data_IF_471049820983
#
_entry.id   IF_471049820983
#
_cell.length_a   1.000
_cell.length_b   1.000
_cell.length_c   1.000
_cell.angle_alpha   90.00
_cell.angle_beta   90.00
_cell.angle_gamma   90.00
#
_symmetry.space_group_name_H-M   'P 1'
#
loop_
_entity.id
_entity.type
_entity.pdbx_description
1 polymer ?
#
# COMPACT_ATOMS: atom_id res chain seq x y z
N UNK A 1 0.50 6.51 -16.10
CA UNK A 1 0.34 8.28 -16.46
C UNK A 1 -0.89 9.06 -16.09
N UNK A 2 -1.17 9.13 -14.95
CA UNK A 2 -2.25 9.69 -14.23
C UNK A 2 -2.77 11.02 -15.42
N UNK A 3 -1.84 11.68 -15.17
CA UNK A 3 -2.08 13.01 -15.63
C UNK A 3 -2.78 13.03 -17.28
N UNK A 4 -2.54 11.46 -17.79
CA UNK A 4 -3.82 11.58 -19.16
C UNK A 4 -5.53 11.76 -19.18
N UNK A 5 -5.78 11.51 -17.95
CA UNK A 5 -7.10 11.20 -17.42
C UNK A 5 -7.23 12.64 -16.12
N UNK A 6 -6.12 13.17 -15.48
CA UNK A 6 -6.46 14.52 -14.95
C UNK A 6 -5.26 15.32 -15.49
N UNK A 7 -5.36 16.10 -16.19
CA UNK A 7 -4.19 17.34 -16.77
C UNK A 7 -3.85 17.96 -15.91
N UNK A 8 -4.31 17.87 -14.83
CA UNK A 8 -3.73 19.17 -13.47
C UNK A 8 -3.09 18.45 -12.69
N UNK A 9 -2.39 17.34 -13.08
CA UNK A 9 -1.61 16.66 -12.36
C UNK A 9 -0.49 16.71 -12.90
N UNK A 10 0.09 17.59 -13.75
CA UNK A 10 1.31 18.29 -14.16
C UNK A 10 0.99 19.24 -14.71
N UNK A 11 2.14 20.26 -14.86
CA UNK A 11 2.25 21.33 -16.15
C UNK A 11 2.07 21.10 -17.78
N UNK A 12 1.01 22.23 -18.80
CA UNK A 12 1.42 21.70 -19.46
C UNK A 12 2.53 21.26 -20.68
N UNK A 13 2.18 20.26 -21.55
CA UNK A 13 3.48 19.41 -22.20
C UNK A 13 4.40 19.08 -21.39
N UNK A 14 3.82 18.39 -20.10
CA UNK A 14 4.42 16.94 -18.99
C UNK A 14 3.86 16.46 -18.30
N UNK A 15 4.19 15.18 -18.49
CA UNK A 15 4.01 14.11 -17.78
C UNK A 15 4.24 13.56 -16.31
N UNK A 16 3.03 13.22 -15.44
CA UNK A 16 3.21 12.58 -14.23
C UNK A 16 2.79 11.10 -14.39
N UNK A 17 4.02 10.33 -14.47
CA UNK A 17 3.87 8.69 -14.59
C UNK A 17 4.51 8.32 -13.22
N UNK A 18 3.95 7.25 -12.72
CA UNK A 18 3.99 6.40 -11.34
C UNK A 18 4.37 5.05 -11.86
N UNK A 19 5.46 4.54 -11.06
CA UNK A 19 5.81 3.47 -11.67
C UNK A 19 5.72 2.34 -10.15
N UNK A 20 4.77 1.38 -10.40
CA UNK A 20 4.90 0.46 -9.37
C UNK A 20 5.75 -0.86 -9.29
N UNK A 21 6.37 -1.17 -8.35
CA UNK A 21 7.61 -2.27 -8.86
C UNK A 21 7.41 -2.86 -7.78
N UNK A 22 6.94 -4.18 -8.01
CA UNK A 22 6.34 -5.66 -7.27
C UNK A 22 7.90 -5.97 -6.78
N UNK A 23 7.62 -6.72 -5.68
CA UNK A 23 8.38 -7.82 -5.05
C UNK A 23 10.55 -7.18 -4.50
N UNK A 24 9.88 -5.29 -4.59
CA UNK A 24 11.24 -4.73 -3.79
C UNK A 24 11.90 -5.53 -2.64
N UNK A 25 12.61 -5.89 -2.34
CA UNK A 25 13.26 -6.91 -0.79
C UNK A 25 12.93 -5.73 0.10
N UNK A 26 12.53 -6.15 1.58
CA UNK A 26 12.72 -5.15 2.59
C UNK A 26 14.41 -5.12 2.71
N UNK A 27 15.20 -6.13 2.39
CA UNK A 27 16.35 -5.83 2.98
C UNK A 27 17.07 -6.48 1.21
N UNK A 28 18.37 -5.78 1.09
CA UNK A 28 19.09 -5.62 -0.05
C UNK A 28 20.23 -7.01 0.47
N UNK A 29 19.92 -8.37 -0.79
CA UNK A 29 20.88 -9.42 -0.01
C UNK A 29 21.57 -9.61 1.52
N UNK A 30 20.10 -9.10 2.56
CA UNK A 30 20.31 -9.46 4.00
C UNK A 30 20.69 -8.12 4.74
N UNK A 31 21.25 -7.17 4.12
CA UNK A 31 21.52 -5.93 4.33
C UNK A 31 20.98 -4.96 4.13
N UNK A 32 20.71 -3.90 4.56
CA UNK A 32 20.12 -2.95 5.05
C UNK A 32 20.27 -1.96 3.38
N UNK A 33 19.01 -1.50 3.08
CA UNK A 33 19.16 -0.25 2.10
C UNK A 33 20.10 0.73 2.26
N UNK A 34 21.05 0.91 1.37
CA UNK A 34 21.84 2.05 1.06
C UNK A 34 21.73 3.46 -0.21
N UNK A 35 21.89 4.63 0.04
CA UNK A 35 21.51 5.48 -0.97
C UNK A 35 22.01 4.89 -2.15
N UNK A 36 23.07 3.98 -2.32
CA UNK A 36 23.87 3.71 -3.72
C UNK A 36 22.89 2.29 -4.32
N UNK A 37 22.44 1.60 -3.42
CA UNK A 37 20.98 0.69 -3.96
C UNK A 37 19.78 1.02 -4.31
N UNK A 38 19.31 2.47 -3.86
CA UNK A 38 18.34 3.31 -4.38
C UNK A 38 18.30 3.79 -5.52
N UNK A 39 19.77 4.34 -5.86
CA UNK A 39 20.00 4.89 -7.12
C UNK A 39 20.35 3.70 -8.04
N UNK A 40 21.47 2.63 -7.74
CA UNK A 40 21.14 0.96 -8.75
C UNK A 40 19.91 0.95 -9.01
N UNK A 41 19.04 0.92 -8.18
CA UNK A 41 17.85 0.18 -8.78
C UNK A 41 16.35 1.12 -9.35
N UNK A 42 16.70 2.62 -9.07
CA UNK A 42 16.19 3.68 -9.67
C UNK A 42 16.68 3.01 -11.35
N UNK A 43 18.09 3.39 -11.42
CA UNK A 43 18.55 3.57 -12.76
C UNK A 43 18.26 1.66 -13.39
N UNK A 44 17.72 1.04 -12.62
CA UNK A 44 17.76 -0.51 -13.29
C UNK A 44 15.99 -0.07 -13.78
N UNK A 45 15.25 0.75 -13.11
CA UNK A 45 13.17 0.42 -13.38
C UNK A 45 13.91 1.24 -14.88
N UNK A 46 13.97 2.40 -14.88
CA UNK A 46 14.30 3.37 -15.76
C UNK A 46 15.18 2.79 -16.95
N UNK A 47 16.52 1.96 -16.98
CA UNK A 47 16.58 1.64 -17.85
C UNK A 47 15.61 0.48 -18.60
N UNK A 48 15.22 -0.48 -17.87
CA UNK A 48 14.35 -1.51 -18.07
C UNK A 48 12.94 -0.94 -19.13
N UNK A 49 12.31 0.65 -18.81
CA UNK A 49 11.56 0.90 -19.62
C UNK A 49 12.13 1.59 -20.96
N UNK A 50 13.47 2.18 -20.91
CA UNK A 50 13.77 2.47 -22.09
C UNK A 50 13.96 1.62 -23.15
N UNK A 51 14.31 0.27 -22.89
CA UNK A 51 14.21 -0.68 -23.91
C UNK A 51 12.99 -0.83 -24.75
N UNK A 52 12.06 -0.55 -24.13
CA UNK A 52 10.69 -0.18 -24.62
C UNK A 52 9.97 1.33 -25.19
N UNK A 53 10.90 2.13 -24.65
CA UNK A 53 10.31 3.53 -24.88
C UNK A 53 11.46 4.37 -25.45
N UNK A 54 11.85 4.24 -26.60
CA UNK A 54 13.70 4.86 -26.77
C UNK A 54 13.25 6.24 -26.61
N UNK A 55 14.83 7.30 -26.52
CA UNK A 55 14.71 8.55 -25.41
C UNK A 55 13.64 8.12 -24.67
N UNK A 56 13.69 7.73 -23.68
CA UNK A 56 12.96 7.71 -22.12
C UNK A 56 13.76 8.53 -21.41
N UNK A 57 15.28 8.22 -20.93
CA UNK A 57 15.38 8.64 -20.47
C UNK A 57 16.00 10.44 -20.44
N UNK A 58 15.94 10.75 -22.07
CA UNK A 58 15.61 12.20 -22.50
C UNK A 58 14.81 13.03 -21.94
N UNK A 59 13.63 12.34 -21.79
CA UNK A 59 11.88 13.29 -21.12
C UNK A 59 12.08 13.38 -19.90
N UNK A 60 13.07 12.76 -18.65
CA UNK A 60 13.02 12.81 -17.63
C UNK A 60 13.31 14.02 -17.07
N UNK A 61 12.01 14.78 -16.47
CA UNK A 61 12.96 16.39 -15.78
C UNK A 61 12.97 15.88 -14.11
N UNK A 62 12.18 15.01 -14.17
CA UNK A 62 12.77 14.60 -12.34
C UNK A 62 12.14 13.31 -11.82
N UNK A 63 12.56 12.33 -11.26
CA UNK A 63 12.77 11.46 -10.74
C UNK A 63 13.18 11.33 -9.40
N UNK A 64 11.66 10.83 -8.73
CA UNK A 64 11.76 10.26 -7.04
C UNK A 64 11.65 8.53 -6.57
N UNK A 65 12.62 8.04 -6.07
CA UNK A 65 12.21 6.61 -5.85
C UNK A 65 12.01 6.56 -4.60
N UNK A 66 11.11 5.59 -4.08
CA UNK A 66 10.81 5.38 -2.79
C UNK A 66 10.71 4.04 -2.55
N UNK A 67 11.66 3.52 -1.95
CA UNK A 67 12.08 2.15 -1.68
C UNK A 67 11.54 1.48 -0.45
N UNK A 68 11.26 0.09 0.12
CA UNK A 68 10.59 -0.18 1.25
C UNK A 68 11.77 0.72 2.58
N UNK A 69 12.73 1.04 2.46
CA UNK A 69 13.14 1.93 3.32
C UNK A 69 12.65 2.89 3.53
N UNK A 70 12.43 4.01 2.23
CA UNK A 70 11.69 5.32 2.55
C UNK A 70 10.54 5.31 2.77
N UNK A 71 9.48 4.17 2.42
CA UNK A 71 8.24 4.13 2.76
C UNK A 71 7.95 3.53 3.89
N UNK A 72 9.04 3.02 4.72
CA UNK A 72 8.93 2.66 6.08
C UNK A 72 9.10 3.82 6.94
N UNK A 73 10.44 4.76 6.53
CA UNK A 73 10.86 5.69 7.38
C UNK A 73 9.69 6.87 7.07
N UNK A 74 8.99 7.03 6.16
CA UNK A 74 8.07 8.29 5.74
C UNK A 74 6.84 8.23 6.24
N UNK A 75 6.47 6.95 6.23
CA UNK A 75 4.55 6.56 6.98
C UNK A 75 4.52 5.50 7.82
N UNK A 76 5.39 5.18 8.25
CA UNK A 76 5.74 3.35 9.25
C UNK A 76 5.10 2.31 9.03
N UNK A 77 5.02 2.27 7.21
CA UNK A 77 4.86 0.93 6.83
C UNK A 77 5.65 0.16 6.75
N UNK A 78 5.72 -0.84 7.80
CA UNK A 78 6.75 -1.77 8.14
C UNK A 78 7.35 -2.79 6.78
N UNK A 79 8.54 -2.83 6.20
CA UNK A 79 8.83 -3.88 4.84
C UNK A 79 8.77 -3.15 3.69
N UNK A 80 7.55 -1.66 3.83
CA UNK A 80 7.00 -1.22 2.61
C UNK A 80 6.38 -2.08 2.66
N UNK A 81 5.22 -2.54 3.40
CA UNK A 81 4.49 -3.80 2.70
C UNK A 81 3.13 -3.48 2.74
N UNK A 82 2.44 -2.79 1.69
CA UNK A 82 0.79 -2.16 1.33
C UNK A 82 0.01 -2.87 1.48
N UNK A 83 0.15 -4.39 1.88
CA UNK A 83 -1.22 -5.01 2.55
C UNK A 83 -0.62 -5.28 4.31
N UNK A 84 0.25 -5.00 4.98
CA UNK A 84 0.39 -4.92 6.70
C UNK A 84 0.50 -6.24 6.77
N UNK A 85 1.15 -7.16 6.18
CA UNK A 85 1.29 -8.49 6.19
C UNK A 85 1.30 -9.54 5.05
N UNK A 86 2.05 -10.51 5.52
CA UNK A 86 1.78 -11.51 3.88
C UNK A 86 0.68 -11.94 3.41
N UNK A 87 0.50 -11.90 2.30
CA UNK A 87 -0.73 -12.65 1.45
C UNK A 87 -0.43 -14.01 1.57
N UNK A 88 -0.31 -14.56 2.66
CA UNK A 88 -0.07 -16.13 2.62
C UNK A 88 -1.57 -16.92 3.42
N UNK A 89 -1.70 -18.03 3.07
CA UNK A 89 -2.44 -18.49 3.68
C UNK A 89 -2.55 -18.75 4.96
N UNK A 90 -1.71 -18.81 5.46
CA UNK A 90 -1.20 -18.98 7.44
C UNK A 90 -1.52 -17.58 7.47
N UNK A 91 -1.68 -16.47 6.78
CA UNK A 91 -1.82 -14.92 7.41
C UNK A 91 -2.75 -14.41 6.92
N UNK A 92 -3.70 -15.36 6.30
CA UNK A 92 -5.25 -15.02 5.67
C UNK A 92 -6.36 -15.15 6.53
N UNK A 93 -7.34 -14.50 6.32
CA UNK A 93 -9.05 -14.59 6.73
C UNK A 93 -9.08 -14.39 7.70
N UNK A 94 -9.07 -15.60 8.58
CA UNK A 94 -9.23 -15.32 10.67
C UNK A 94 -8.00 -15.10 11.20
N UNK A 95 -6.75 -15.16 10.00
CA UNK A 95 -5.64 -15.36 10.73
C UNK A 95 -4.97 -13.57 10.96
N UNK A 96 -5.91 -13.02 10.19
CA UNK A 96 -5.64 -11.55 9.96
C UNK A 96 -6.55 -10.91 11.03
N UNK A 97 -5.74 -9.67 11.96
CA UNK A 97 -4.34 -9.41 11.76
C UNK A 97 -3.38 -10.62 12.27
N UNK A 98 -3.74 -11.13 13.60
CA UNK A 98 -3.16 -12.42 14.15
C UNK A 98 -4.31 -13.55 14.25
N UNK A 99 -4.07 -14.48 14.59
CA UNK A 99 -5.16 -15.44 14.87
C UNK A 99 -5.88 -15.16 16.57
N UNK A 100 -7.30 -15.20 16.39
CA UNK A 100 -7.71 -15.18 17.36
C UNK A 100 -8.32 -13.42 17.35
N UNK A 101 -8.27 -12.86 16.68
CA UNK A 101 -8.71 -11.60 16.07
C UNK A 101 -8.98 -10.56 15.44
N UNK A 102 -9.45 -11.60 14.12
CA UNK A 102 -10.10 -11.21 13.07
C UNK A 102 -11.31 -10.72 13.23
N UNK A 103 -11.60 -10.82 14.66
CA UNK A 103 -13.27 -9.56 14.51
C UNK A 103 -13.18 -8.10 15.38
N UNK A 104 -12.48 -7.98 14.34
CA UNK A 104 -11.98 -6.25 14.58
C UNK A 104 -11.78 -5.81 16.42
N UNK A 105 -11.96 -6.06 17.10
CA UNK A 105 -12.01 -5.78 18.30
C UNK A 105 -10.13 -6.28 18.58
N UNK A 106 -9.58 -5.07 19.93
CA UNK A 106 -8.19 -5.98 20.17
C UNK A 106 -8.01 -6.48 21.40
N UNK A 107 -7.64 -6.72 22.51
CA UNK A 107 -7.25 -6.83 23.62
C UNK A 107 -7.68 -6.19 24.60
N UNK A 108 -7.80 -4.76 24.15
CA UNK A 108 -8.10 -3.63 24.90
C UNK A 108 -9.43 -3.32 24.73
N UNK A 109 -10.17 -3.08 25.70
CA UNK A 109 -11.55 -2.58 25.89
C UNK A 109 -11.68 -1.15 25.03
N UNK A 110 -12.66 -1.10 24.23
CA UNK A 110 -12.66 -0.27 23.29
C UNK A 110 -11.61 0.17 22.19
N UNK A 111 -10.84 -0.70 21.56
CA UNK A 111 -9.52 -0.65 20.70
C UNK A 111 -9.97 -1.64 19.82
N UNK A 112 -10.26 -1.00 18.43
CA UNK A 112 -10.32 -1.83 17.58
C UNK A 112 -9.34 -1.64 16.22
N UNK A 113 -9.13 -2.55 15.87
CA UNK A 113 -8.00 -2.74 14.33
C UNK A 113 -9.14 -2.42 13.14
N UNK A 114 -8.81 -1.99 11.95
CA UNK A 114 -9.61 -1.38 11.26
C UNK A 114 -8.63 -0.99 9.74
N UNK A 115 -7.39 -1.60 9.62
CA UNK A 115 -6.56 -1.22 8.39
C UNK A 115 -6.75 -2.40 7.77
N UNK A 116 -5.74 -2.32 6.54
CA UNK A 116 -4.94 -3.47 5.47
C UNK A 116 -4.78 -4.24 5.88
N UNK A 117 -4.04 -4.47 7.40
CA UNK A 117 -4.06 -5.85 8.03
C UNK A 117 -4.61 -6.41 8.50
N UNK A 118 -6.07 -5.95 8.51
CA UNK A 118 -7.16 -6.85 9.09
C UNK A 118 -7.87 -7.61 7.57
N UNK A 119 -8.83 -8.20 8.23
CA UNK A 119 -9.45 -9.17 6.86
C UNK A 119 -10.58 -8.08 6.05
N UNK A 120 -11.12 -7.56 5.38
CA UNK A 120 -10.82 -8.88 4.22
C UNK A 120 -9.53 -8.89 3.72
N UNK A 121 -8.88 -7.77 3.98
CA UNK A 121 -7.43 -7.78 3.45
C UNK A 121 -6.55 -6.24 3.09
N UNK A 122 -5.72 -5.92 2.21
CA UNK A 122 -4.99 -4.92 2.04
C UNK A 122 -5.71 -4.23 0.79
N UNK A 123 -4.57 -3.02 0.72
CA UNK A 123 -5.24 -1.96 0.03
C UNK A 123 -6.10 -1.54 0.43
N UNK A 124 -6.73 -0.02 -1.08
CA UNK A 124 -7.57 0.41 -0.55
C UNK A 124 -8.80 0.14 -0.84
N UNK A 125 -9.70 -0.94 0.03
CA UNK A 125 -11.03 -0.94 -0.44
C UNK A 125 -12.01 -0.95 0.41
N UNK A 126 -11.36 -0.27 1.48
CA UNK A 126 -12.89 0.34 2.88
C UNK A 126 -13.21 -0.45 3.51
N UNK A 127 -13.40 -1.88 3.38
CA UNK A 127 -14.17 -2.87 3.74
C UNK A 127 -13.30 -2.91 5.50
N UNK A 128 -12.18 -3.25 5.74
CA UNK A 128 -11.61 -3.26 7.02
C UNK A 128 -11.91 -2.55 8.19
N UNK A 129 -12.77 -1.22 7.07
CA UNK A 129 -12.89 0.20 8.21
C UNK A 129 -14.69 -0.29 8.07
N UNK A 130 -15.16 -0.05 7.62
CA UNK A 130 -16.43 -0.67 7.07
C UNK A 130 -16.85 -1.83 8.35
N UNK A 131 -16.24 -2.98 8.34
CA UNK A 131 -16.39 -4.00 9.23
C UNK A 131 -16.49 -3.25 10.54
N UNK A 132 -15.28 -2.87 11.02
CA UNK A 132 -14.58 -2.41 12.50
C UNK A 132 -15.67 -1.41 13.13
N UNK A 133 -16.47 -0.49 11.88
CA UNK A 133 -17.28 0.84 12.34
C UNK A 133 -18.31 -0.26 12.51
N UNK A 134 -19.20 -1.36 12.28
CA UNK A 134 -20.32 -2.49 12.48
C UNK A 134 -20.29 -2.77 13.56
N UNK A 135 -18.54 -3.32 14.37
CA UNK A 135 -18.51 -3.63 15.72
C UNK A 135 -18.28 -2.88 15.94
N UNK A 136 -18.31 -1.68 16.08
CA UNK A 136 -18.28 -0.69 17.21
C UNK A 136 -19.60 -0.06 17.70
N UNK A 137 -20.28 -0.04 16.16
CA UNK A 137 -21.80 0.37 16.45
C UNK A 137 -22.54 -0.45 17.50
N UNK A 138 -22.61 -2.10 17.09
CA UNK A 138 -22.82 -3.23 18.17
C UNK A 138 -22.34 -2.85 19.40
N UNK A 139 -21.39 -2.87 19.63
CA UNK A 139 -20.62 -2.58 21.04
C UNK A 139 -21.20 -1.35 22.14
N UNK A 140 -21.60 -0.07 21.21
CA UNK A 140 -21.45 0.91 21.90
C UNK A 140 -23.87 0.68 21.82
N UNK A 141 -24.48 -0.47 21.62
CA UNK A 141 -26.16 -0.72 21.26
C UNK A 141 -26.41 0.27 20.28
N UNK A 142 -25.86 0.79 19.38
CA UNK A 142 -26.17 1.89 18.09
C UNK A 142 -27.02 1.15 16.94
N UNK A 143 -27.50 1.71 16.10
CA UNK A 143 -28.20 1.18 15.05
C UNK A 143 -26.93 0.87 14.42
N UNK A 144 -26.88 0.08 13.13
CA UNK A 144 -25.90 -0.21 12.29
C UNK A 144 -25.99 0.89 11.41
N UNK A 145 -25.36 2.05 11.17
CA UNK A 145 -25.67 2.63 9.93
C UNK A 145 -24.47 2.96 8.61
N UNK A 146 -23.69 1.73 8.99
CA UNK A 146 -22.52 1.76 8.18
C UNK A 146 -22.91 0.97 6.74
N UNK A 147 -23.19 1.53 5.83
CA UNK A 147 -23.42 1.32 4.46
C UNK A 147 -23.20 -0.25 4.34
N UNK A 148 -24.35 -1.17 4.13
CA UNK A 148 -24.32 -2.39 2.70
C UNK A 148 -23.64 -2.14 1.42
N UNK A 149 -22.56 -3.30 1.59
CA UNK A 149 -21.20 -2.88 0.50
C UNK A 149 -22.20 -2.32 -1.00
N UNK A 150 -21.47 -1.53 -1.20
CA UNK A 150 -21.13 -1.36 -2.77
C UNK A 150 -20.82 -2.87 -3.79
N UNK A 151 -21.87 -2.78 -4.41
CA UNK A 151 -21.56 -4.47 -5.25
C UNK A 151 -20.52 -4.45 -6.23
N UNK A 152 -19.31 -3.72 -6.32
CA UNK A 152 -18.27 -4.33 -6.76
C UNK A 152 -17.10 -3.84 -6.22
N UNK A 153 -16.71 -4.98 -5.11
CA UNK A 153 -15.46 -4.44 -5.02
C UNK A 153 -15.14 -6.20 -5.78
#
# INVERSE_FOLDING_TARGET
IPSLTDPTMAPPGTHMMSVFVQYAPPKVEGREWTDEDKDGFEKSVIDQISNYSPNFRDLILHCETRTPREIEAEVGLTEGNIFMGELTFDQLLFNRPFPGYAQYRSPIKGMYMCSSGTHPGGGVMAAPGANAAREILADLKKPNTVPGGYADD
#
